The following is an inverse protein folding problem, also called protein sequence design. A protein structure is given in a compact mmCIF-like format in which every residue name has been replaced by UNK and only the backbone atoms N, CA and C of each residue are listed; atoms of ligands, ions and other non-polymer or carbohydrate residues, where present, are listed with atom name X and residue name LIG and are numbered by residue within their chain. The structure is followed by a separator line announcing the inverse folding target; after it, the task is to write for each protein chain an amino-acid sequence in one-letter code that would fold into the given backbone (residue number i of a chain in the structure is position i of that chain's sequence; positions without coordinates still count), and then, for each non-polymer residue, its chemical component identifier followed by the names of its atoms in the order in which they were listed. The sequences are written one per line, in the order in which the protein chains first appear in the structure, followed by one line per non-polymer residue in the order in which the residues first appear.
data_IF_120742626269
#
_entry.id   IF_120742626269
#
_cell.length_a   1.000
_cell.length_b   1.000
_cell.length_c   1.000
_cell.angle_alpha   90.00
_cell.angle_beta   90.00
_cell.angle_gamma   90.00
#
_symmetry.space_group_name_H-M   'P 1'
#
loop_
_entity.id
_entity.type
_entity.pdbx_description
1 polymer ?
#
# COMPACT_ATOMS: atom_id res chain seq x y z
N UNK A 1 32.68 49.28 -15.70
CA UNK A 1 34.08 48.91 -14.42
C UNK A 1 33.15 48.96 -13.22
N UNK A 2 31.49 49.07 -13.09
CA UNK A 2 31.11 48.83 -11.65
C UNK A 2 30.75 47.28 -11.19
N UNK A 3 30.92 46.53 -12.27
CA UNK A 3 30.43 44.69 -11.96
C UNK A 3 31.48 44.20 -11.15
N UNK A 4 32.99 44.76 -11.26
CA UNK A 4 33.56 44.18 -10.11
C UNK A 4 33.75 44.43 -8.84
N UNK A 5 33.62 45.62 -8.32
CA UNK A 5 33.84 46.48 -6.80
C UNK A 5 32.52 45.79 -6.50
N UNK A 6 31.36 45.07 -6.75
CA UNK A 6 29.92 44.62 -5.91
C UNK A 6 30.24 43.46 -5.78
N UNK A 7 31.29 42.65 -6.25
CA UNK A 7 31.10 40.97 -6.27
C UNK A 7 32.62 41.11 -5.14
N UNK A 8 33.71 42.09 -5.51
CA UNK A 8 34.49 41.53 -4.52
C UNK A 8 33.67 42.97 -3.00
N UNK A 9 32.86 43.51 -2.86
CA UNK A 9 31.81 43.81 -1.30
C UNK A 9 31.54 42.30 -0.88
N UNK A 10 30.82 41.85 -1.94
CA UNK A 10 29.90 40.57 -1.41
C UNK A 10 30.71 39.87 -0.63
N UNK A 11 32.05 39.11 -1.20
CA UNK A 11 32.87 38.43 -0.65
C UNK A 11 33.66 38.54 0.45
N UNK A 12 33.46 40.01 0.68
CA UNK A 12 34.14 40.56 2.12
C UNK A 12 33.83 40.33 2.83
N UNK A 13 32.08 40.62 2.64
CA UNK A 13 30.95 40.51 3.67
C UNK A 13 31.18 39.12 4.04
N UNK A 14 31.18 37.95 3.37
CA UNK A 14 31.26 36.63 3.87
C UNK A 14 32.26 36.01 4.61
N UNK A 15 33.58 36.66 4.46
CA UNK A 15 34.93 36.48 5.30
C UNK A 15 34.41 36.96 6.30
N UNK A 16 33.93 37.81 7.24
CA UNK A 16 33.63 39.14 7.89
C UNK A 16 32.52 38.13 8.71
N UNK A 17 31.59 37.81 8.25
CA UNK A 17 30.50 36.91 8.69
C UNK A 17 31.06 35.75 9.26
N UNK A 18 30.54 36.02 10.99
CA UNK A 18 30.79 35.16 11.88
C UNK A 18 30.39 33.55 12.05
N UNK A 19 29.28 33.37 11.15
CA UNK A 19 28.64 32.50 11.17
C UNK A 19 29.22 30.97 10.89
N UNK A 20 28.90 29.75 10.78
CA UNK A 20 29.83 28.63 10.40
C UNK A 20 29.64 28.33 8.60
N UNK A 21 31.03 28.19 7.97
CA UNK A 21 30.15 27.57 6.92
C UNK A 21 29.46 26.82 6.42
N UNK A 22 28.64 27.20 5.15
CA UNK A 22 27.55 25.24 4.94
C UNK A 22 28.54 24.67 4.00
N UNK A 23 28.21 23.32 4.19
CA UNK A 23 28.83 22.33 3.81
C UNK A 23 28.34 22.37 2.26
N UNK A 24 27.41 23.17 2.03
CA UNK A 24 26.82 22.89 0.44
C UNK A 24 26.65 24.30 -0.51
N UNK A 25 27.91 24.55 0.28
CA UNK A 25 28.68 26.39 0.11
C UNK A 25 27.52 27.10 -1.22
N UNK A 26 27.72 27.26 -2.15
CA UNK A 26 26.95 28.56 -2.81
C UNK A 26 25.61 27.12 -3.56
N UNK A 27 25.71 26.04 -3.54
CA UNK A 27 24.82 25.14 -3.72
C UNK A 27 23.54 24.69 -2.97
N UNK A 28 23.98 25.43 -1.21
CA UNK A 28 22.85 24.54 -0.56
C UNK A 28 21.43 24.84 -0.72
N UNK A 29 20.67 23.65 -0.69
CA UNK A 29 19.13 23.54 -1.38
C UNK A 29 18.28 24.06 -0.12
N UNK A 30 18.77 24.20 0.92
CA UNK A 30 17.91 24.34 2.38
C UNK A 30 18.03 26.00 2.15
N UNK A 31 16.69 26.21 2.50
CA UNK A 31 16.07 28.14 2.71
C UNK A 31 15.67 28.04 3.67
N UNK A 32 15.37 27.28 4.48
CA UNK A 32 14.69 27.59 6.23
C UNK A 32 15.63 28.75 6.82
N UNK A 33 15.07 29.71 7.60
CA UNK A 33 15.40 30.81 7.90
C UNK A 33 16.60 30.51 9.36
N UNK A 34 16.34 29.04 10.07
CA UNK A 34 16.98 28.40 11.28
C UNK A 34 18.75 27.85 10.40
N UNK A 35 18.77 27.76 9.53
CA UNK A 35 19.74 27.03 8.37
C UNK A 35 20.58 28.63 8.37
N UNK A 36 20.03 29.38 7.81
CA UNK A 36 20.63 30.58 7.18
C UNK A 36 21.35 31.52 8.62
N UNK A 37 20.27 31.49 9.66
CA UNK A 37 20.80 32.11 10.92
C UNK A 37 22.27 31.55 11.54
N UNK A 38 22.61 29.96 11.40
CA UNK A 38 23.53 29.19 11.74
C UNK A 38 24.69 28.99 10.70
N UNK A 39 24.48 28.68 9.50
CA UNK A 39 25.47 28.87 8.29
C UNK A 39 25.48 29.55 7.50
N UNK A 40 26.37 29.90 7.13
CA UNK A 40 26.91 31.05 5.98
C UNK A 40 27.05 30.40 4.65
N UNK A 41 26.52 31.16 3.75
CA UNK A 41 26.69 30.39 1.68
C UNK A 41 27.95 31.69 1.76
N UNK A 42 28.28 31.18 0.82
CA UNK A 42 29.55 31.95 -0.76
C UNK A 42 28.57 32.94 -1.56
N UNK A 43 28.67 33.70 -2.38
CA UNK A 43 28.15 34.57 -3.20
C UNK A 43 28.29 33.50 -4.77
N UNK A 44 27.09 33.31 -5.08
CA UNK A 44 26.87 32.61 -6.42
C UNK A 44 27.64 33.54 -7.94
N UNK A 45 28.77 32.59 -8.60
CA UNK A 45 29.77 32.81 -9.15
C UNK A 45 28.70 32.89 -10.63
N UNK A 46 28.39 33.84 -11.23
CA UNK A 46 27.96 33.88 -12.96
C UNK A 46 29.04 33.70 -13.42
N UNK A 47 29.02 32.71 -14.25
CA UNK A 47 30.79 32.52 -14.85
C UNK A 47 30.41 32.99 -16.38
N UNK A 48 30.57 33.60 -16.76
CA UNK A 48 31.29 33.79 -17.89
C UNK A 48 32.26 33.01 -18.52
N UNK A 49 32.90 31.84 -19.22
CA UNK A 49 33.87 31.01 -19.27
C UNK A 49 34.76 31.76 -20.24
N UNK A 50 35.69 32.22 -19.93
CA UNK A 50 36.70 32.59 -20.52
C UNK A 50 37.92 31.45 -19.73
N UNK A 51 38.06 30.26 -20.51
CA UNK A 51 39.66 29.71 -20.45
C UNK A 51 40.81 30.10 -21.07
N UNK A 52 41.39 30.63 -19.94
CA UNK A 52 43.25 30.71 -20.13
C UNK A 52 43.36 29.08 -19.52
N UNK A 53 43.95 28.54 -20.83
CA UNK A 53 44.76 26.88 -20.20
C UNK A 53 46.08 27.31 -20.90
N UNK A 54 47.20 27.10 -20.09
CA UNK A 54 48.41 27.15 -20.36
C UNK A 54 48.89 25.70 -21.15
N UNK A 55 50.12 26.01 -22.29
CA UNK A 55 50.52 25.41 -22.95
C UNK A 55 51.57 24.33 -21.76
N UNK A 56 52.05 23.12 -22.37
CA UNK A 56 53.17 22.28 -22.47
C UNK A 56 52.85 21.52 -24.16
N UNK A 57 53.98 21.10 -24.27
CA UNK A 57 54.88 21.23 -25.83
C UNK A 57 55.00 19.64 -25.55
N UNK A 58 54.36 18.61 -26.54
CA UNK A 58 55.42 18.05 -27.21
C UNK A 58 54.82 17.06 -28.61
N UNK A 59 54.79 17.35 -29.84
CA UNK A 59 54.55 15.68 -30.15
C UNK A 59 53.95 15.77 -31.85
N UNK A 60 54.69 16.25 -32.53
CA UNK A 60 53.81 16.25 -34.14
C UNK A 60 53.46 14.79 -34.53
N UNK A 61 52.02 14.87 -35.47
CA UNK A 61 52.44 14.55 -37.17
C UNK A 61 51.07 14.38 -37.72
N UNK A 62 51.14 14.81 -38.83
CA UNK A 62 50.76 15.28 -40.43
C UNK A 62 48.96 14.91 -40.63
N UNK A 63 48.03 15.60 -40.97
CA UNK A 63 47.46 15.89 -42.85
C UNK A 63 45.94 15.61 -42.42
N UNK A 64 45.60 16.56 -42.89
CA UNK A 64 44.49 17.14 -43.53
C UNK A 64 43.60 16.33 -44.88
N UNK A 65 42.76 16.70 -45.41
CA UNK A 65 41.73 18.03 -45.48
C UNK A 65 40.06 16.64 -45.89
N UNK A 66 39.00 17.32 -45.58
CA UNK A 66 38.11 18.21 -46.81
C UNK A 66 36.77 18.30 -46.57
N UNK A 67 36.11 19.40 -46.32
CA UNK A 67 34.47 19.73 -47.19
C UNK A 67 33.47 19.97 -46.21
N UNK A 68 33.16 20.39 -45.64
CA UNK A 68 32.15 21.74 -46.23
C UNK A 68 30.14 20.96 -45.86
N UNK A 69 29.40 21.71 -45.69
CA UNK A 69 29.06 23.13 -45.43
C UNK A 69 28.01 23.16 -44.35
N UNK A 70 27.62 24.53 -43.73
CA UNK A 70 26.14 24.96 -43.34
C UNK A 70 25.05 24.57 -43.26
N UNK A 71 24.79 25.46 -42.29
CA UNK A 71 23.55 26.58 -42.06
C UNK A 71 22.32 25.70 -40.94
N UNK A 72 22.12 25.90 -39.69
CA UNK A 72 21.04 27.05 -39.17
C UNK A 72 19.78 26.25 -38.92
N UNK A 73 19.59 27.16 -37.83
CA UNK A 73 17.96 26.84 -37.36
C UNK A 73 17.93 26.22 -36.26
N UNK A 74 18.33 27.09 -35.10
CA UNK A 74 17.69 26.89 -34.03
C UNK A 74 16.03 27.68 -33.37
N UNK A 75 15.19 26.27 -33.70
CA UNK A 75 14.26 27.00 -32.91
C UNK A 75 13.57 26.15 -31.62
N UNK A 76 13.49 25.93 -30.51
CA UNK A 76 12.71 25.25 -29.40
C UNK A 76 11.17 24.89 -29.89
N UNK A 77 11.00 24.09 -29.69
CA UNK A 77 9.68 24.12 -29.27
C UNK A 77 9.19 23.85 -27.64
N UNK A 78 8.64 23.80 -26.89
CA UNK A 78 7.59 23.58 -25.58
C UNK A 78 6.85 22.78 -26.33
N UNK A 79 6.52 21.97 -25.21
CA UNK A 79 4.88 20.98 -24.79
C UNK A 79 4.80 20.05 -25.68
N UNK A 80 4.19 18.67 -24.74
CA UNK A 80 2.91 18.47 -24.82
C UNK A 80 3.48 16.92 -24.52
N UNK A 81 2.07 16.21 -23.66
CA UNK A 81 1.10 15.01 -23.68
C UNK A 81 0.95 14.71 -25.10
N UNK A 82 1.79 13.40 -25.04
CA UNK A 82 0.44 12.46 -26.28
C UNK A 82 0.46 11.23 -25.84
N UNK A 83 -0.45 10.43 -25.65
CA UNK A 83 -1.10 9.17 -25.11
C UNK A 83 -1.08 8.08 -26.46
N UNK A 84 -0.16 7.18 -27.17
CA UNK A 84 -0.46 6.20 -28.09
C UNK A 84 -0.18 4.71 -27.10
N UNK A 85 -1.37 4.71 -27.40
CA UNK A 85 -1.50 2.69 -27.25
C UNK A 85 -1.26 2.04 -28.77
N UNK A 86 -0.13 1.34 -29.47
CA UNK A 86 -0.25 0.32 -29.79
C UNK A 86 0.31 -1.29 -29.51
N UNK A 87 -0.95 -1.77 -29.80
CA UNK A 87 -0.61 -3.11 -29.87
C UNK A 87 0.81 -3.69 -30.76
N UNK A 88 1.16 -4.82 -30.24
CA UNK A 88 1.91 -5.98 -31.24
C UNK A 88 1.57 -7.26 -30.72
N UNK A 89 0.65 -7.99 -31.18
CA UNK A 89 1.04 -9.80 -30.80
C UNK A 89 1.82 -9.93 -31.99
N UNK A 90 3.10 -10.98 -31.59
CA UNK A 90 3.27 -11.89 -32.29
C UNK A 90 3.72 -13.03 -31.70
N UNK A 91 3.05 -14.39 -32.04
CA UNK A 91 3.26 -15.53 -31.77
C UNK A 91 4.44 -16.27 -32.40
N UNK A 92 5.15 -17.23 -31.41
CA UNK A 92 5.97 -18.27 -31.58
C UNK A 92 5.53 -20.05 -30.99
N UNK A 93 4.54 -20.33 -31.20
CA UNK A 93 5.05 -21.35 -30.89
C UNK A 93 6.48 -22.47 -31.17
N UNK A 94 6.76 -23.51 -30.87
CA UNK A 94 7.02 -24.66 -29.99
C UNK A 94 7.89 -25.48 -29.93
N UNK A 95 7.80 -25.98 -28.56
CA UNK A 95 8.96 -27.53 -28.78
C UNK A 95 8.60 -27.54 -26.96
N UNK A 96 8.79 -29.01 -26.86
CA UNK A 96 8.50 -29.83 -25.41
C UNK A 96 9.77 -31.39 -25.92
N UNK A 97 9.78 -31.81 -25.33
CA UNK A 97 10.10 -31.99 -23.36
C UNK A 97 11.58 -33.01 -23.22
N UNK A 98 11.55 -32.61 -21.61
CA UNK A 98 11.96 -33.58 -20.95
C UNK A 98 13.73 -34.33 -21.24
N UNK A 99 14.55 -34.29 -20.11
CA UNK A 99 13.92 -35.42 -18.98
C UNK A 99 14.66 -35.02 -17.30
N UNK A 100 14.04 -35.80 -16.44
CA UNK A 100 14.36 -36.10 -15.20
C UNK A 100 15.35 -36.81 -15.13
N UNK A 101 16.41 -36.18 -13.53
CA UNK A 101 17.07 -37.31 -12.79
C UNK A 101 16.72 -37.44 -11.17
N UNK A 102 16.21 -38.31 -10.85
CA UNK A 102 16.74 -38.57 -9.67
C UNK A 102 17.90 -38.92 -9.03
N UNK A 103 18.01 -38.74 -7.69
CA UNK A 103 19.42 -39.45 -6.80
C UNK A 103 18.96 -39.39 -5.87
N UNK A 104 18.62 -40.60 -5.19
CA UNK A 104 18.39 -41.23 -3.87
C UNK A 104 19.58 -41.67 -3.35
N UNK A 105 20.04 -41.55 -2.53
CA UNK A 105 21.12 -42.27 -1.28
C UNK A 105 20.28 -42.92 0.05
N UNK A 106 20.04 -44.28 0.03
CA UNK A 106 19.00 -44.97 0.82
C UNK A 106 19.98 -45.82 1.75
N UNK A 107 20.06 -45.51 2.83
CA UNK A 107 20.16 -46.85 4.10
C UNK A 107 20.04 -46.38 5.64
N UNK A 108 18.85 -46.77 6.00
CA UNK A 108 18.33 -47.98 6.75
C UNK A 108 19.72 -48.14 8.14
N UNK A 109 19.19 -48.63 9.35
CA UNK A 109 18.09 -49.27 9.27
C UNK A 109 17.79 -49.20 11.33
N UNK A 110 16.84 -49.77 11.59
CA UNK A 110 16.55 -50.73 12.80
C UNK A 110 17.36 -51.03 13.84
N UNK A 111 16.50 -50.92 14.92
CA UNK A 111 15.29 -51.61 15.53
C UNK A 111 15.29 -51.37 17.27
N UNK A 112 13.96 -51.35 17.47
CA UNK A 112 13.46 -52.30 18.41
C UNK A 112 13.72 -51.93 19.67
N UNK A 113 13.19 -51.82 20.53
CA UNK A 113 12.92 -52.56 22.05
C UNK A 113 11.51 -52.14 22.68
N UNK A 114 10.99 -53.62 23.67
CA UNK A 114 9.28 -54.05 23.99
C UNK A 114 8.92 -53.34 25.07
N UNK A 115 7.64 -53.18 24.95
CA UNK A 115 6.48 -52.98 26.18
C UNK A 115 7.41 -53.77 28.01
N UNK A 116 6.84 -53.09 28.23
CA UNK A 116 5.77 -53.65 29.67
C UNK A 116 4.73 -52.98 29.91
N UNK A 117 3.48 -53.96 30.66
CA UNK A 117 2.38 -53.68 31.66
C UNK A 117 2.57 -52.88 32.86
N UNK A 118 1.62 -52.10 33.76
CA UNK A 118 0.69 -52.28 34.44
C UNK A 118 0.13 -51.85 35.18
N UNK A 119 -1.22 -51.61 35.63
CA UNK A 119 -2.18 -50.54 37.02
C UNK A 119 -2.36 -49.62 37.14
N UNK A 120 -4.00 -49.58 37.48
CA UNK A 120 -5.15 -49.33 38.03
C UNK A 120 -4.58 -48.33 39.31
N UNK A 121 -5.76 -47.59 39.34
CA UNK A 121 -6.64 -47.33 40.68
C UNK A 121 -7.68 -46.37 39.95
N UNK A 122 -9.28 -46.76 40.52
CA UNK A 122 -10.54 -45.64 40.19
C UNK A 122 -10.68 -44.91 41.45
N UNK A 123 -11.19 -43.73 41.32
CA UNK A 123 -12.53 -43.20 41.92
C UNK A 123 -13.63 -42.12 41.62
N UNK A 124 -14.86 -43.12 41.54
CA UNK A 124 -15.93 -42.09 41.05
C UNK A 124 -16.35 -40.74 41.78
N UNK A 125 -17.44 -40.12 40.90
CA UNK A 125 -18.42 -39.96 41.20
C UNK A 125 -19.17 -39.05 40.47
N UNK A 126 -20.04 -39.54 39.62
CA UNK A 126 -21.04 -38.72 38.68
C UNK A 126 -22.20 -38.39 39.66
N UNK A 127 -23.28 -37.36 39.35
CA UNK A 127 -24.36 -37.40 39.94
C UNK A 127 -25.30 -36.10 38.80
N UNK A 128 -26.32 -36.19 38.45
CA UNK A 128 -27.14 -35.87 37.40
C UNK A 128 -28.08 -34.59 37.92
N UNK A 129 -28.61 -33.73 36.71
CA UNK A 129 -30.13 -33.32 36.63
C UNK A 129 -30.00 -31.81 37.38
N UNK A 130 -30.65 -31.04 37.21
CA UNK A 130 -31.90 -30.73 36.64
C UNK A 130 -32.55 -29.74 35.59
N UNK A 131 -33.28 -29.79 34.93
CA UNK A 131 -34.15 -28.43 34.31
C UNK A 131 -34.24 -27.70 35.03
N UNK A 132 -34.63 -26.16 34.72
CA UNK A 132 -36.15 -25.76 35.35
C UNK A 132 -36.79 -24.60 34.23
N UNK A 133 -37.70 -24.38 33.59
CA UNK A 133 -38.03 -23.51 32.65
C UNK A 133 -39.24 -23.23 33.21
N UNK A 134 -39.34 -21.53 33.31
CA UNK A 134 -40.12 -20.56 33.39
C UNK A 134 -40.32 -19.73 32.04
N UNK A 135 -41.69 -19.95 31.65
CA UNK A 135 -42.39 -19.48 30.45
C UNK A 135 -43.29 -17.98 30.92
N UNK A 136 -43.58 -17.02 29.97
CA UNK A 136 -44.34 -16.17 29.76
C UNK A 136 -44.73 -14.68 30.08
N UNK A 137 -45.25 -13.72 29.97
CA UNK A 137 -45.74 -12.54 28.76
C UNK A 137 -45.30 -11.72 28.33
N UNK A 138 -45.43 -10.99 26.54
CA UNK A 138 -45.33 -10.12 26.41
C UNK A 138 -45.61 -8.78 26.73
N UNK A 139 -45.23 -8.06 26.06
CA UNK A 139 -46.22 -6.30 25.59
C UNK A 139 -45.09 -5.41 25.77
N UNK A 140 -44.38 -4.57 25.17
CA UNK A 140 -44.54 -3.53 24.11
C UNK A 140 -43.59 -3.38 22.90
N UNK A 141 -43.80 -3.32 21.68
CA UNK A 141 -43.00 -2.59 21.04
C UNK A 141 -43.12 -0.98 20.49
N UNK A 142 -41.76 -1.03 20.70
CA UNK A 142 -41.20 0.34 20.33
C UNK A 142 -39.63 0.96 21.06
N UNK A 143 -38.83 0.35 21.12
CA UNK A 143 -37.64 0.71 21.47
C UNK A 143 -35.88 -0.38 21.10
N UNK A 144 -36.23 -1.24 21.11
CA UNK A 144 -35.53 -3.03 20.52
C UNK A 144 -34.52 -2.38 19.29
N UNK A 145 -34.21 -1.12 18.43
CA UNK A 145 -33.47 -0.98 17.07
C UNK A 145 -32.45 -0.49 18.07
N UNK A 146 -32.15 -0.46 19.47
CA UNK A 146 -30.99 0.75 19.44
C UNK A 146 -29.79 -0.08 20.34
N UNK A 147 -29.96 -1.31 20.86
CA UNK A 147 -28.89 -1.94 21.82
C UNK A 147 -27.75 -2.75 20.95
N UNK A 148 -28.72 -3.72 19.86
CA UNK A 148 -27.81 -4.56 19.30
C UNK A 148 -26.71 -4.13 17.88
N UNK A 149 -27.28 -2.98 17.45
CA UNK A 149 -26.35 -2.22 16.43
C UNK A 149 -25.51 -1.71 16.81
N UNK A 150 -25.65 -0.37 18.45
CA UNK A 150 -24.17 -0.60 18.75
C UNK A 150 -23.30 -1.23 19.54
N UNK A 151 -23.79 -2.36 19.82
CA UNK A 151 -22.92 -3.36 20.01
C UNK A 151 -21.99 -3.98 19.15
N UNK A 152 -22.44 -4.05 17.75
CA UNK A 152 -21.96 -5.00 16.41
C UNK A 152 -20.63 -3.85 16.47
N UNK A 153 -21.25 -2.27 15.97
CA UNK A 153 -20.38 -1.00 15.56
C UNK A 153 -19.14 -1.24 16.70
N UNK A 154 -18.78 -1.48 18.33
CA UNK A 154 -17.87 -1.29 18.90
C UNK A 154 -17.35 -2.42 18.69
N UNK A 155 -18.22 -3.94 18.59
CA UNK A 155 -16.89 -4.67 18.32
C UNK A 155 -16.75 -5.02 16.80
N UNK A 156 -16.93 -4.35 16.08
CA UNK A 156 -16.02 -4.23 14.50
C UNK A 156 -14.87 -2.84 14.91
N UNK A 157 -15.21 -1.72 15.70
CA UNK A 157 -14.25 -1.07 15.95
C UNK A 157 -13.15 -1.83 17.37
N UNK A 158 -13.52 -2.33 18.27
CA UNK A 158 -12.01 -3.19 18.89
C UNK A 158 -11.48 -4.09 18.44
N UNK A 159 -11.82 -4.86 17.22
CA UNK A 159 -11.33 -5.91 16.52
C UNK A 159 -10.82 -5.34 15.60
N UNK A 160 -11.27 -4.31 14.63
CA UNK A 160 -10.28 -3.75 13.76
C UNK A 160 -9.82 -2.59 13.24
N UNK A 161 -9.90 -2.05 14.77
CA UNK A 161 -9.14 -0.85 14.99
C UNK A 161 -9.43 0.43 14.49
N UNK A 162 -10.99 -0.07 14.13
CA UNK A 162 -11.55 1.25 13.34
C UNK A 162 -12.90 1.30 13.41
N UNK A 163 -13.65 2.50 13.20
CA UNK A 163 -14.87 2.81 13.03
C UNK A 163 -15.62 2.58 11.57
N UNK A 164 -16.36 1.67 11.19
CA UNK A 164 -16.68 1.71 9.74
C UNK A 164 -17.48 2.68 9.46
N UNK A 165 -17.92 3.18 8.35
CA UNK A 165 -18.14 4.80 7.64
C UNK A 165 -19.98 3.98 7.82
N UNK A 166 -21.05 4.95 7.53
CA UNK A 166 -22.56 4.45 6.83
C UNK A 166 -22.40 3.54 5.86
N UNK A 167 -21.68 4.22 5.09
CA UNK A 167 -22.33 3.27 3.61
C UNK A 167 -22.19 1.88 3.71
N UNK A 168 -20.81 1.19 4.85
CA UNK A 168 -20.29 -0.33 4.77
C UNK A 168 -21.66 -0.71 5.98
N UNK A 169 -22.57 -0.26 6.02
CA UNK A 169 -23.70 -0.64 7.04
C UNK A 169 -25.24 -0.77 6.16
N UNK A 170 -24.89 -0.05 5.59
CA UNK A 170 -26.21 0.59 3.93
C UNK A 170 -26.18 -0.48 3.63
N UNK A 171 -25.11 -0.70 2.91
CA UNK A 171 -24.08 -1.59 1.83
C UNK A 171 -24.81 -3.52 1.91
N UNK A 172 -24.61 -3.44 3.99
CA UNK A 172 -25.03 -4.53 4.32
C UNK A 172 -26.42 -4.97 3.88
N UNK A 173 -27.32 -4.03 4.32
CA UNK A 173 -28.50 -4.01 4.60
C UNK A 173 -29.26 -3.97 2.97
N UNK A 174 -28.67 -3.47 1.51
CA UNK A 174 -28.91 -3.43 0.70
C UNK A 174 -28.75 -5.38 -0.14
N UNK A 175 -27.65 -6.20 0.61
CA UNK A 175 -27.19 -7.58 0.38
C UNK A 175 -28.38 -8.14 0.77
N UNK A 176 -28.89 -7.34 2.34
CA UNK A 176 -30.20 -8.57 2.40
C UNK A 176 -31.09 -8.38 1.76
N UNK A 177 -31.65 -6.92 1.16
CA UNK A 177 -32.83 -7.08 0.61
C UNK A 177 -32.52 -7.43 -0.96
N UNK A 178 -31.36 -8.39 -1.36
CA UNK A 178 -31.43 -9.27 -2.59
C UNK A 178 -31.25 -10.98 -1.67
N UNK A 179 -30.59 -10.86 -0.80
CA UNK A 179 -30.63 -11.97 -0.22
C UNK A 179 -30.48 -12.29 1.28
N UNK A 180 -31.82 -12.70 1.76
CA UNK A 180 -31.97 -12.81 3.18
C UNK A 180 -31.34 -13.75 3.63
N UNK A 181 -31.34 -14.75 3.27
CA UNK A 181 -30.78 -16.02 4.27
C UNK A 181 -29.33 -16.12 4.13
N UNK A 182 -28.29 -15.85 2.79
CA UNK A 182 -26.95 -15.27 2.63
C UNK A 182 -26.84 -14.03 2.25
N UNK A 183 -26.69 -12.67 2.97
CA UNK A 183 -26.28 -11.48 2.36
C UNK A 183 -25.22 -11.35 2.10
N UNK A 184 -23.82 -12.09 2.63
CA UNK A 184 -22.60 -11.96 1.90
C UNK A 184 -22.21 -12.34 0.89
N UNK A 185 -23.20 -13.38 0.15
CA UNK A 185 -23.24 -13.94 -0.93
C UNK A 185 -23.90 -13.36 -1.97
N UNK A 186 -24.83 -12.08 -1.46
CA UNK A 186 -25.78 -11.38 -2.69
C UNK A 186 -25.23 -10.49 -3.91
N UNK A 187 -23.47 -10.65 -3.97
CA UNK A 187 -22.59 -10.08 -5.43
C UNK A 187 -22.28 -11.28 -6.20
N UNK A 188 -22.85 -12.61 -5.59
CA UNK A 188 -21.90 -13.51 -6.19
C UNK A 188 -22.54 -14.07 -7.98
N UNK A 189 -23.16 -13.40 -8.24
CA UNK A 189 -23.74 -13.25 -9.77
C UNK A 189 -22.72 -12.45 -10.38
N UNK A 190 -21.54 -11.47 -9.96
CA UNK A 190 -20.86 -10.75 -10.31
C UNK A 190 -19.30 -11.29 -9.59
N UNK A 191 -19.03 -12.42 -9.08
CA UNK A 191 -17.93 -13.09 -8.89
C UNK A 191 -17.28 -11.93 -7.64
N UNK A 192 -18.49 -11.38 -6.81
CA UNK A 192 -17.93 -11.05 -5.33
C UNK A 192 -18.37 -11.62 -3.97
N UNK A 193 -17.95 -11.34 -3.18
CA UNK A 193 -18.20 -11.86 -1.86
C UNK A 193 -17.81 -10.48 -0.70
N UNK A 194 -18.81 -10.55 0.21
CA UNK A 194 -18.71 -9.76 1.15
C UNK A 194 -17.82 -10.63 2.36
N UNK A 195 -16.54 -9.78 2.96
CA UNK A 195 -15.84 -10.75 3.72
C UNK A 195 -15.40 -9.12 4.79
N UNK A 196 -14.41 -9.72 5.83
CA UNK A 196 -13.83 -8.77 6.82
C UNK A 196 -14.64 -8.60 7.35
N UNK A 197 -14.77 -7.32 8.08
CA UNK A 197 -16.04 -6.62 9.44
C UNK A 197 -16.85 -6.92 8.80
N UNK A 198 -17.76 -7.93 7.53
CA UNK A 198 -18.83 -8.09 6.95
C UNK A 198 -19.08 -9.41 7.60
N UNK A 199 -18.02 -10.37 8.49
CA UNK A 199 -18.05 -11.79 8.45
C UNK A 199 -18.55 -11.52 9.99
N UNK A 200 -18.60 -10.31 10.72
CA UNK A 200 -18.91 -10.01 12.00
C UNK A 200 -20.49 -9.91 11.85
N UNK A 201 -20.86 -8.99 10.66
CA UNK A 201 -22.44 -8.64 10.73
C UNK A 201 -23.16 -9.84 10.46
N UNK A 202 -22.37 -11.05 9.71
CA UNK A 202 -23.28 -12.50 9.56
C UNK A 202 -23.33 -13.21 10.81
N UNK A 203 -22.34 -12.90 11.65
CA UNK A 203 -22.37 -13.95 12.96
C UNK A 203 -20.98 -14.80 12.90
N UNK A 204 -20.07 -15.31 11.58
CA UNK A 204 -19.06 -15.88 11.79
C UNK A 204 -18.26 -15.97 12.45
N UNK A 205 -18.14 -14.54 12.76
CA UNK A 205 -16.71 -14.20 14.14
C UNK A 205 -17.36 -14.07 15.51
N UNK A 206 -16.97 -15.35 16.44
CA UNK A 206 -17.71 -15.15 17.69
C UNK A 206 -16.40 -14.89 18.13
N UNK A 207 -16.00 -14.14 19.40
CA UNK A 207 -15.18 -13.47 20.03
C UNK A 207 -14.64 -14.34 21.01
N UNK A 208 -13.72 -14.86 21.29
CA UNK A 208 -13.57 -16.11 22.31
C UNK A 208 -12.62 -16.01 22.97
N UNK A 209 -11.31 -14.84 23.01
CA UNK A 209 -10.17 -14.22 23.81
C UNK A 209 -9.41 -12.90 23.31
N UNK A 210 -8.70 -12.20 24.14
CA UNK A 210 -7.69 -11.26 23.56
C UNK A 210 -6.72 -11.62 22.66
N UNK A 211 -6.05 -12.74 22.55
CA UNK A 211 -5.11 -13.13 21.71
C UNK A 211 -5.56 -13.26 20.35
N UNK A 212 -7.04 -13.62 20.12
CA UNK A 212 -7.83 -13.86 18.83
C UNK A 212 -8.10 -12.45 18.72
N UNK A 213 -7.85 -11.22 19.00
CA UNK A 213 -7.83 -9.94 18.68
C UNK A 213 -6.71 -9.70 17.14
N UNK A 214 -5.80 -9.98 17.49
CA UNK A 214 -4.58 -9.76 16.75
C UNK A 214 -4.83 -10.60 15.63
N UNK A 215 -5.01 -11.81 15.24
CA UNK A 215 -5.59 -12.93 14.66
C UNK A 215 -6.79 -11.68 13.15
N UNK A 216 -7.22 -10.94 14.33
CA UNK A 216 -8.33 -10.41 13.14
C UNK A 216 -7.86 -9.24 12.56
N UNK A 217 -6.83 -8.88 12.60
CA UNK A 217 -6.11 -7.39 12.01
C UNK A 217 -5.68 -8.08 10.66
N UNK A 218 -5.58 -9.48 10.62
CA UNK A 218 -4.92 -9.66 9.88
C UNK A 218 -6.09 -11.27 8.80
N UNK A 219 -7.20 -10.85 9.12
CA UNK A 219 -8.47 -11.17 8.41
C UNK A 219 -8.50 -10.44 7.10
N UNK A 220 -8.42 -11.78 5.75
CA UNK A 220 -8.53 -11.69 4.53
C UNK A 220 -7.42 -10.06 4.10
N UNK A 221 -6.41 -9.55 5.07
CA UNK A 221 -5.16 -9.13 4.22
C UNK A 221 -4.68 -9.52 3.63
N UNK A 222 -4.19 -8.88 2.15
CA UNK A 222 -3.57 -10.08 1.01
C UNK A 222 -1.99 -8.99 1.82
N UNK A 223 -1.05 -9.62 0.82
CA UNK A 223 0.39 -9.89 0.93
C UNK A 223 0.70 -8.39 0.33
N UNK A 224 0.34 -7.64 -0.20
CA UNK A 224 0.74 -6.16 -0.61
C UNK A 224 -0.29 -4.98 -0.07
N UNK A 225 -1.36 -5.61 0.59
CA UNK A 225 -2.19 -4.43 1.64
C UNK A 225 -1.34 -3.54 3.06
N UNK A 226 -1.56 -2.09 2.81
CA UNK A 226 -0.88 -1.34 3.64
C UNK A 226 -1.85 -1.45 4.38
N UNK A 227 -1.02 -0.67 5.68
CA UNK A 227 -2.38 -0.55 6.95
C UNK A 227 -3.41 0.12 6.87
N UNK A 228 -3.40 0.92 5.89
CA UNK A 228 -4.28 1.94 5.59
C UNK A 228 -5.42 1.38 4.83
N UNK A 229 -5.11 0.11 4.42
CA UNK A 229 -6.45 -1.04 3.31
C UNK A 229 -6.45 -1.53 4.06
N UNK A 230 -8.08 -1.40 4.42
CA UNK A 230 -8.69 -2.47 4.86
C UNK A 230 -10.07 -2.67 3.77
N UNK A 231 -10.10 -4.11 4.09
CA UNK A 231 -10.76 -5.13 3.26
C UNK A 231 -12.07 -5.04 3.96
N UNK A 232 -13.12 -5.50 2.59
CA UNK A 232 -14.61 -5.94 2.76
C UNK A 232 -15.22 -6.95 1.66
N UNK A 233 -14.21 -6.39 0.58
CA UNK A 233 -14.78 -7.40 -0.33
C UNK A 233 -13.88 -7.90 -1.05
N UNK A 234 -14.14 -9.31 -1.51
CA UNK A 234 -13.16 -10.24 -2.40
C UNK A 234 -13.37 -10.71 -3.34
N UNK A 235 -12.69 -10.94 -4.60
CA UNK A 235 -13.34 -11.49 -5.60
C UNK A 235 -12.53 -13.38 -5.77
N UNK A 236 -13.49 -14.00 -4.78
CA UNK A 236 -13.41 -15.55 -5.04
C UNK A 236 -14.67 -16.05 -4.62
N UNK A 237 -15.06 -16.55 -5.96
CA UNK A 237 -16.26 -17.40 -5.66
C UNK A 237 -15.53 -18.59 -6.71
N UNK A 238 -15.05 -19.69 -6.63
CA UNK A 238 -14.74 -20.63 -7.59
C UNK A 238 -14.61 -22.02 -6.81
N UNK A 239 -15.59 -22.52 -5.52
CA UNK A 239 -15.04 -24.09 -5.12
C UNK A 239 -15.69 -24.78 -5.23
N UNK A 240 -16.07 -25.27 -6.65
CA UNK A 240 -16.71 -26.44 -7.23
C UNK A 240 -16.58 -26.72 -8.67
N UNK A 241 -15.33 -27.95 -8.95
CA UNK A 241 -15.89 -28.04 -10.45
C UNK A 241 -13.94 -28.09 -11.07
N UNK A 242 -13.48 -28.70 -11.40
CA UNK A 242 -12.90 -29.98 -11.93
C UNK A 242 -12.69 -28.71 -13.28
N UNK A 243 -11.78 -28.48 -14.06
CA UNK A 243 -11.32 -27.99 -15.46
C UNK A 243 -10.82 -26.20 -14.59
N UNK A 244 -9.49 -26.33 -14.70
CA UNK A 244 -9.08 -25.05 -14.26
C UNK A 244 -9.33 -23.72 -15.11
N UNK A 245 -10.40 -22.53 -14.76
CA UNK A 245 -10.49 -21.06 -15.82
C UNK A 245 -10.48 -20.51 -14.56
N UNK A 246 -9.09 -19.76 -14.39
CA UNK A 246 -8.85 -18.27 -13.78
C UNK A 246 -9.59 -17.43 -12.90
N UNK A 247 -9.63 -17.71 -11.77
CA UNK A 247 -9.45 -16.23 -10.99
C UNK A 247 -8.03 -16.24 -10.51
N UNK A 248 -7.21 -15.91 -10.90
CA UNK A 248 -5.68 -15.74 -10.59
C UNK A 248 -5.45 -14.64 -10.11
N UNK A 249 -5.69 -13.71 -10.63
CA UNK A 249 -4.92 -11.73 -10.14
C UNK A 249 -5.53 -11.65 -8.66
N UNK A 250 -6.21 -12.30 -7.80
CA UNK A 250 -6.56 -11.95 -6.41
C UNK A 250 -7.37 -10.70 -6.16
N UNK A 251 -8.08 -9.73 -7.35
CA UNK A 251 -9.43 -8.70 -7.08
C UNK A 251 -9.43 -8.73 -5.39
N UNK A 252 -9.45 -7.61 -5.29
CA UNK A 252 -10.03 -7.18 -3.33
C UNK A 252 -10.09 -5.40 -4.03
N UNK A 253 -11.25 -5.11 -2.76
CA UNK A 253 -11.68 -3.96 -2.74
C UNK A 253 -11.86 -3.45 -1.55
N UNK A 254 -11.21 -2.52 -0.85
CA UNK A 254 -10.74 -1.86 0.57
C UNK A 254 -11.07 -0.41 1.10
N UNK A 255 -11.31 -0.23 1.65
CA UNK A 255 -11.78 1.32 2.52
C UNK A 255 -9.99 1.63 2.65
N UNK A 256 -9.49 2.73 1.88
CA UNK A 256 -8.54 3.63 2.51
C UNK A 256 -8.52 4.65 3.72
N UNK A 257 -7.40 4.48 4.43
CA UNK A 257 -7.97 5.41 5.27
C UNK A 257 -6.26 6.06 5.89
N UNK A 258 -6.11 7.34 5.20
CA UNK A 258 -4.61 8.09 5.69
C UNK A 258 -4.63 7.99 7.03
N UNK A 259 -5.58 8.04 8.12
CA UNK A 259 -5.63 7.93 9.61
C UNK A 259 -6.80 6.73 10.07
N UNK A 260 -6.89 6.09 11.17
CA UNK A 260 -7.79 5.30 11.55
C UNK A 260 -8.75 5.86 12.35
N UNK A 261 -8.65 7.43 12.97
CA UNK A 261 -10.35 8.11 13.40
C UNK A 261 -10.25 8.90 12.74
N UNK A 262 -10.22 8.99 11.18
CA UNK A 262 -10.69 9.47 10.21
C UNK A 262 -11.45 8.37 9.69
N UNK A 263 -12.91 9.15 8.78
CA UNK A 263 -13.08 8.08 8.04
C UNK A 263 -12.31 7.71 6.62
N UNK A 264 -13.01 6.97 5.74
CA UNK A 264 -11.95 6.61 4.27
C UNK A 264 -12.31 7.70 3.64
N UNK A 265 -11.23 7.48 3.28
CA UNK A 265 -11.01 8.94 1.90
C UNK A 265 -12.36 8.09 0.84
N UNK A 266 -11.77 7.18 0.38
CA UNK A 266 -12.18 5.93 -1.02
C UNK A 266 -11.93 4.84 -0.58
N UNK A 267 -12.64 3.77 -1.76
CA UNK A 267 -12.45 2.52 -2.34
C UNK A 267 -11.30 2.65 -2.97
N UNK A 268 -10.56 1.81 -2.70
CA UNK A 268 -9.18 0.70 -3.91
C UNK A 268 -9.68 -0.26 -3.91
N UNK A 269 -9.59 -0.47 -4.96
CA UNK A 269 -8.74 -2.11 -5.71
C UNK A 269 -7.43 -2.44 -5.92
N UNK A 270 -6.73 -3.66 -5.77
CA UNK A 270 -5.71 -4.18 -5.64
C UNK A 270 -6.19 -5.82 -6.43
N UNK A 271 -4.89 -6.24 -7.20
CA UNK A 271 -5.24 -7.41 -7.39
C UNK A 271 -3.51 -8.03 -7.52
N UNK A 272 -3.81 -8.29 -6.11
CA UNK A 272 -2.96 -9.31 -5.08
C UNK A 272 -1.72 -9.97 -5.83
N UNK A 273 -1.68 -10.66 -6.68
CA UNK A 273 -1.45 -11.99 -7.35
C UNK A 273 -0.68 -10.62 -8.42
N UNK A 274 -1.24 -9.96 -8.72
CA UNK A 274 -0.54 -8.83 -10.17
C UNK A 274 0.78 -8.34 -9.69
N UNK A 275 0.85 -6.60 -9.09
CA UNK A 275 1.37 -5.80 -7.96
C UNK A 275 0.80 -5.23 -6.86
N UNK A 276 1.18 -4.29 -6.50
CA UNK A 276 1.10 -3.62 -5.15
C UNK A 276 0.12 -2.47 -5.46
N UNK A 277 0.26 -2.15 -6.64
CA UNK A 277 -1.00 -0.83 -7.16
C UNK A 277 -2.16 -1.04 -6.83
N UNK A 278 -2.48 0.57 -6.47
CA UNK A 278 -3.96 0.39 -5.80
C UNK A 278 -4.47 1.63 -6.35
N UNK A 279 -5.86 1.56 -7.15
CA UNK A 279 -6.22 2.13 -7.61
C UNK A 279 -7.28 3.06 -7.15
N UNK A 280 -7.58 4.03 -6.67
CA UNK A 280 -8.75 4.66 -6.42
C UNK A 280 -10.15 4.84 -7.03
N UNK A 281 -11.27 4.24 -6.72
CA UNK A 281 -12.36 3.58 -7.56
C UNK A 281 -13.50 4.73 -7.16
N UNK A 282 -13.55 5.00 -5.74
CA UNK A 282 -14.93 5.77 -5.22
C UNK A 282 -15.05 6.77 -3.75
N UNK A 283 -15.40 7.13 -3.74
CA UNK A 283 -15.37 8.08 -2.05
C UNK A 283 -16.44 6.35 -1.18
N UNK A 284 -17.55 5.80 -1.76
CA UNK A 284 -17.90 5.07 -0.53
C UNK A 284 -18.31 3.49 -1.93
N UNK A 285 -18.56 2.22 -0.92
CA UNK A 285 -18.89 1.04 -1.44
C UNK A 285 -19.99 1.04 -2.46
N UNK A 286 -20.59 1.89 -2.30
CA UNK A 286 -21.46 1.60 -4.04
C UNK A 286 -21.25 2.24 -4.91
N UNK A 287 -20.50 3.52 -5.23
CA UNK A 287 -19.75 4.25 -6.24
C UNK A 287 -18.48 2.59 -6.82
N UNK A 288 -18.27 2.45 -5.81
CA UNK A 288 -17.01 1.43 -6.06
C UNK A 288 -18.25 0.44 -7.04
N UNK A 289 -18.64 -0.41 -6.19
CA UNK A 289 -19.39 -1.28 -6.63
C UNK A 289 -19.81 -1.00 -7.98
N UNK A 290 -20.93 -0.14 -8.58
CA UNK A 290 -21.29 0.44 -9.43
C UNK A 290 -19.90 0.95 -10.74
N UNK A 291 -19.27 1.11 -10.63
CA UNK A 291 -18.14 1.18 -11.24
C UNK A 291 -17.92 -0.17 -11.74
N UNK A 292 -17.27 -0.85 -10.93
CA UNK A 292 -17.07 -2.45 -11.30
C UNK A 292 -17.87 -3.28 -11.88
N UNK A 293 -19.27 -2.79 -11.55
CA UNK A 293 -20.63 -3.45 -12.65
C UNK A 293 -20.76 -2.71 -13.80
N UNK A 294 -20.30 -1.90 -13.78
CA UNK A 294 -20.41 -0.83 -15.36
C UNK A 294 -18.88 -1.42 -16.17
N UNK A 295 -18.64 -1.58 -15.44
CA UNK A 295 -17.08 -2.23 -16.21
C UNK A 295 -17.29 -3.84 -16.82
N UNK A 296 -17.92 -4.17 -15.87
CA UNK A 296 -18.39 -5.75 -15.74
C UNK A 296 -19.69 -6.44 -16.81
N UNK A 297 -20.46 -5.15 -17.09
CA UNK A 297 -21.17 -5.60 -18.03
C UNK A 297 -20.89 -5.19 -19.49
N UNK A 298 -19.43 -3.93 -19.48
CA UNK A 298 -19.12 -4.52 -20.84
C UNK A 298 -18.02 -5.78 -21.94
N UNK A 299 -17.52 -6.28 -20.48
CA UNK A 299 -16.96 -7.86 -20.91
C UNK A 299 -17.91 -8.73 -20.54
N UNK A 300 -19.32 -8.98 -20.22
CA UNK A 300 -20.44 -9.84 -19.44
C UNK A 300 -20.88 -11.20 -20.70
N UNK A 301 -20.83 -11.98 -20.80
CA UNK A 301 -21.49 -12.63 -22.12
C UNK A 301 -23.30 -12.27 -21.53
N UNK A 302 -23.83 -12.90 -22.55
CA UNK A 302 -24.83 -12.45 -22.82
C UNK A 302 -25.92 -13.04 -21.33
N UNK A 303 -25.99 -14.09 -20.92
CA UNK A 303 -26.56 -15.51 -19.86
C UNK A 303 -26.02 -13.82 -18.41
N UNK A 304 -24.87 -13.80 -18.70
CA UNK A 304 -24.55 -12.86 -16.83
C UNK A 304 -24.81 -11.47 -17.24
N UNK A 305 -24.98 -11.23 -18.65
CA UNK A 305 -25.49 -9.89 -18.52
C UNK A 305 -26.88 -9.37 -18.10
N UNK A 306 -27.91 -9.86 -17.91
CA UNK A 306 -29.43 -10.10 -16.99
C UNK A 306 -29.28 -10.26 -16.13
N UNK A 307 -28.30 -10.84 -15.29
CA UNK A 307 -28.18 -10.46 -14.01
C UNK A 307 -27.16 -9.27 -13.39
N UNK A 308 -26.18 -9.00 -14.05
CA UNK A 308 -25.73 -8.62 -13.82
C UNK A 308 -26.03 -7.07 -13.66
N UNK A 309 -26.95 -6.77 -14.74
CA UNK A 309 -27.88 -5.51 -15.04
C UNK A 309 -28.94 -5.23 -14.09
N UNK A 310 -29.49 -6.35 -13.84
CA UNK A 310 -30.57 -6.50 -12.39
C UNK A 310 -29.93 -6.05 -11.54
N UNK A 311 -28.54 -6.40 -11.12
CA UNK A 311 -28.50 -5.78 -9.76
C UNK A 311 -27.59 -4.46 -9.65
N UNK A 312 -27.35 -4.32 -11.11
CA UNK A 312 -26.69 -2.58 -11.38
C UNK A 312 -28.07 -1.52 -11.21
N UNK A 313 -29.24 -2.30 -11.67
CA UNK A 313 -30.67 -1.26 -10.96
C UNK A 313 -30.79 -1.48 -10.06
N UNK A 314 -31.01 -2.32 -9.31
CA UNK A 314 -31.31 -2.32 -7.59
C UNK A 314 -30.28 -1.66 -6.49
N UNK A 315 -28.81 -1.57 -7.34
CA UNK A 315 -27.96 -0.51 -6.85
C UNK A 315 -28.20 0.94 -6.60
N UNK A 316 -28.14 1.32 -8.15
CA UNK A 316 -28.62 2.77 -8.43
C UNK A 316 -30.11 3.01 -7.59
N UNK A 317 -31.06 2.46 -7.78
CA UNK A 317 -32.28 2.64 -6.83
C UNK A 317 -32.15 2.72 -5.52
N UNK A 318 -31.40 1.36 -4.97
CA UNK A 318 -30.88 1.91 -3.30
C UNK A 318 -30.16 2.91 -3.11
N UNK A 319 -29.09 3.62 -4.22
CA UNK A 319 -28.25 4.56 -3.96
C UNK A 319 -29.06 6.04 -3.89
N UNK A 320 -30.25 6.11 -4.44
CA UNK A 320 -30.79 7.03 -4.97
C UNK A 320 -31.60 7.37 -3.63
N UNK A 321 -32.26 6.36 -3.12
CA UNK A 321 -33.36 6.01 -2.12
C UNK A 321 -32.52 6.70 -1.15
N UNK A 322 -31.35 6.26 -0.71
CA UNK A 322 -30.70 6.53 0.44
C UNK A 322 -29.37 8.04 0.23
N UNK A 323 -29.92 8.66 -0.50
CA UNK A 323 -28.80 9.78 -1.24
C UNK A 323 -27.63 9.33 -1.07
N UNK A 324 -26.92 8.13 -1.75
CA UNK A 324 -25.65 7.90 -1.87
C UNK A 324 -25.44 8.24 -3.14
N UNK A 325 -23.96 9.12 -3.04
CA UNK A 325 -23.36 9.20 -4.35
C UNK A 325 -22.36 8.45 -4.94
N UNK A 326 -22.89 8.04 -6.20
CA UNK A 326 -22.24 6.93 -7.56
C UNK A 326 -20.94 7.62 -8.14
N UNK A 327 -20.28 9.03 -7.73
CA UNK A 327 -20.17 9.67 -8.46
C UNK A 327 -17.95 8.89 -8.36
N UNK A 328 -17.30 8.58 -9.47
CA UNK A 328 -16.20 7.94 -9.14
C UNK A 328 -14.52 9.07 -8.67
N UNK A 329 -15.26 10.44 -9.75
CA UNK A 329 -14.21 11.44 -8.65
C UNK A 329 -15.34 12.40 -7.95
N UNK A 330 -15.13 12.60 -6.47
CA UNK A 330 -15.67 13.68 -5.77
C UNK A 330 -15.03 14.35 -5.18
N UNK A 331 -15.58 15.25 -4.70
CA UNK A 331 -14.79 16.40 -4.37
C UNK A 331 -13.83 16.20 -2.95
N UNK A 332 -14.19 15.25 -2.17
CA UNK A 332 -13.23 15.21 -1.22
C UNK A 332 -12.10 14.14 -1.26
N UNK A 333 -11.93 13.20 -2.99
CA UNK A 333 -11.27 12.67 -3.50
C UNK A 333 -10.20 13.56 -3.89
N UNK A 334 -10.41 14.80 -4.25
CA UNK A 334 -9.72 15.73 -5.17
C UNK A 334 -9.29 16.52 -3.89
N UNK A 335 -10.02 16.80 -3.21
CA UNK A 335 -9.39 17.86 -2.02
C UNK A 335 -8.12 16.94 -1.37
N UNK A 336 -8.43 15.73 -0.86
CA UNK A 336 -7.01 14.63 -0.64
C UNK A 336 -6.28 14.49 -1.42
N UNK A 337 -6.44 14.46 -3.10
CA UNK A 337 -5.18 14.61 -4.09
C UNK A 337 -4.36 15.37 -4.23
N UNK A 338 -5.02 17.22 -3.57
CA UNK A 338 -4.33 18.29 -3.14
C UNK A 338 -2.85 18.23 -1.73
N UNK A 339 -3.63 17.28 -0.81
CA UNK A 339 -2.34 17.18 -0.24
C UNK A 339 -1.76 15.89 0.21
N UNK A 340 -1.63 14.79 -1.10
CA UNK A 340 -0.38 13.86 -0.85
C UNK A 340 0.59 14.00 -1.48
N UNK A 341 1.41 14.06 -0.34
CA UNK A 341 3.15 14.25 -0.76
C UNK A 341 4.14 13.52 -1.54
N UNK A 342 3.65 12.27 -1.06
CA UNK A 342 3.99 11.33 -2.19
C UNK A 342 3.64 10.35 -2.72
N UNK A 343 3.62 9.52 -3.99
CA UNK A 343 2.90 8.69 -4.84
C UNK A 343 3.58 6.92 -3.77
N UNK A 344 4.54 6.96 -3.53
CA UNK A 344 5.23 5.75 -3.02
C UNK A 344 5.41 4.25 -4.55
N UNK A 345 5.29 3.12 -3.88
CA UNK A 345 5.19 2.27 -4.94
C UNK A 345 3.92 1.94 -5.54
N UNK A 346 2.96 2.12 -4.15
CA UNK A 346 1.52 1.44 -4.37
C UNK A 346 0.62 2.71 -5.31
N UNK A 347 1.40 3.41 -5.05
CA UNK A 347 0.47 4.57 -6.28
C UNK A 347 -0.82 4.81 -5.28
N UNK A 348 -1.25 4.73 -4.92
CA UNK A 348 -2.38 5.64 -3.76
C UNK A 348 -2.22 6.55 -2.87
N UNK A 349 -0.80 7.35 -2.61
CA UNK A 349 -0.08 8.18 -2.07
C UNK A 349 -0.62 8.37 -0.64
N UNK A 350 0.07 8.82 0.71
CA UNK A 350 0.50 9.13 1.40
C UNK A 350 0.22 10.76 1.94
N UNK A 351 -0.49 10.57 2.80
CA UNK A 351 -1.07 12.27 3.20
C UNK A 351 -0.18 12.10 5.05
N UNK A 352 0.63 13.23 5.27
CA UNK A 352 1.09 13.54 6.60
C UNK A 352 0.43 15.43 6.48
N UNK A 353 0.73 15.66 7.88
CA UNK A 353 0.52 17.39 8.17
C UNK A 353 1.77 17.95 7.32
N UNK A 354 1.39 18.95 6.61
CA UNK A 354 2.66 19.19 6.47
C UNK A 354 2.38 21.11 5.72
N UNK A 355 3.20 21.70 6.30
CA UNK A 355 3.56 23.21 6.36
C UNK A 355 4.06 23.45 4.74
N UNK A 356 3.10 24.48 4.46
CA UNK A 356 3.92 24.77 2.64
C UNK A 356 4.66 25.87 3.12
N UNK A 357 4.41 26.37 4.23
CA UNK A 357 5.41 27.95 4.41
C UNK A 357 6.51 27.57 4.99
N UNK A 358 6.47 26.42 5.69
CA UNK A 358 7.90 26.00 6.53
C UNK A 358 8.96 25.10 5.60
N UNK A 359 7.82 24.13 4.76
CA UNK A 359 8.46 23.24 4.26
C UNK A 359 8.53 21.88 5.21
N UNK A 360 8.08 22.16 6.34
CA UNK A 360 7.92 21.06 7.59
C UNK A 360 6.99 20.26 7.02
N UNK A 361 7.29 18.62 7.65
CA UNK A 361 6.80 17.26 8.00
C UNK A 361 6.88 16.40 6.90
N UNK A 362 7.20 17.00 5.39
CA UNK A 362 8.04 15.94 4.41
C UNK A 362 8.78 16.49 3.69
N UNK A 363 10.04 15.73 3.22
CA UNK A 363 11.05 15.65 1.89
C UNK A 363 10.96 14.84 1.62
N UNK A 364 11.48 14.70 -0.22
CA UNK A 364 12.03 13.93 -1.05
C UNK A 364 13.07 12.67 -0.23
N UNK A 365 12.52 11.30 -0.70
CA UNK A 365 13.90 10.40 -0.48
C UNK A 365 15.48 11.13 -1.36
N UNK A 366 16.57 10.59 -0.66
CA UNK A 366 17.89 10.36 -1.16
C UNK A 366 18.03 9.58 -2.62
N UNK A 367 16.85 8.77 -2.89
CA UNK A 367 16.96 8.40 -4.33
C UNK A 367 16.02 8.46 -5.04
N UNK A 368 15.22 8.30 -6.02
CA UNK A 368 14.02 8.29 -7.10
C UNK A 368 13.39 7.02 -6.94
N UNK A 369 12.51 6.70 -7.49
CA UNK A 369 11.60 5.34 -7.33
C UNK A 369 12.69 4.25 -8.16
N UNK A 370 12.73 4.59 -9.33
CA UNK A 370 13.66 3.88 -10.28
C UNK A 370 14.71 3.78 -9.94
N UNK A 371 15.39 4.31 -9.01
CA UNK A 371 16.71 3.82 -8.69
C UNK A 371 16.85 2.99 -7.22
N UNK A 372 15.57 3.54 -6.34
CA UNK A 372 15.21 2.69 -5.09
C UNK A 372 14.92 0.99 -5.73
N UNK A 373 14.02 1.25 -6.80
CA UNK A 373 13.66 0.06 -7.31
C UNK A 373 14.67 -0.94 -7.79
N UNK A 374 15.82 -0.62 -8.88
CA UNK A 374 17.43 -0.83 -8.97
C UNK A 374 18.25 -1.40 -7.98
N UNK A 375 18.15 -0.79 -6.93
CA UNK A 375 18.89 -1.38 -5.30
C UNK A 375 17.93 -2.70 -4.76
N UNK A 376 16.37 -2.61 -4.64
CA UNK A 376 15.81 -3.41 -4.03
C UNK A 376 15.73 -4.98 -4.78
N UNK A 377 15.66 -4.38 -6.36
CA UNK A 377 15.75 -5.90 -7.79
C UNK A 377 17.40 -6.59 -6.87
N UNK A 378 18.32 -5.39 -6.99
CA UNK A 378 19.73 -5.97 -6.73
C UNK A 378 20.00 -6.97 -5.21
N UNK A 379 18.97 -6.22 -4.42
CA UNK A 379 19.13 -6.99 -3.19
C UNK A 379 18.32 -8.40 -3.14
N UNK A 380 17.64 -8.55 -4.20
CA UNK A 380 16.42 -10.09 -3.99
C UNK A 380 17.32 -10.84 -5.06
N UNK A 381 17.90 -10.25 -6.10
CA UNK A 381 18.47 -11.28 -7.03
C UNK A 381 19.98 -11.80 -6.38
N UNK A 382 20.64 -10.93 -5.70
CA UNK A 382 21.83 -11.38 -5.04
C UNK A 382 22.00 -12.72 -4.29
N UNK A 383 22.41 -13.37 -4.85
CA UNK A 383 22.64 -14.88 -4.95
C UNK A 383 23.13 -15.59 -3.02
N UNK A 384 24.39 -14.42 -2.81
CA UNK A 384 25.22 -14.45 -1.85
C UNK A 384 24.84 -13.06 -0.62
N UNK A 385 24.75 -13.62 0.67
CA UNK A 385 24.88 -12.67 1.86
C UNK A 385 26.32 -11.65 1.66
N UNK A 386 27.06 -11.91 0.77
CA UNK A 386 28.40 -11.19 0.28
C UNK A 386 27.86 -10.09 -0.78
N UNK A 387 27.30 -10.59 -2.28
CA UNK A 387 26.67 -9.90 -3.72
C UNK A 387 25.99 -9.09 -3.06
N UNK A 388 25.08 -8.86 -1.65
CA UNK A 388 23.90 -8.09 -1.14
C UNK A 388 24.32 -7.10 -0.47
N UNK A 389 25.75 -7.13 0.21
CA UNK A 389 26.20 -6.10 1.10
C UNK A 389 26.36 -4.56 0.39
N UNK A 390 26.91 -4.61 -0.92
CA UNK A 390 26.82 -3.40 -1.49
C UNK A 390 25.72 -2.37 -1.69
N UNK A 391 25.07 -3.41 -2.21
CA UNK A 391 23.12 -2.64 -2.25
C UNK A 391 22.42 -2.53 -1.01
N UNK A 392 22.66 -3.22 0.20
CA UNK A 392 22.32 -3.27 1.41
C UNK A 392 22.67 -2.05 1.84
N UNK A 393 24.36 -1.71 1.81
CA UNK A 393 24.66 -0.14 2.09
C UNK A 393 24.10 0.68 1.43
N UNK A 394 23.78 0.88 0.46
CA UNK A 394 23.47 1.69 -0.46
C UNK A 394 21.79 1.89 0.06
N UNK A 395 21.07 1.11 0.29
CA UNK A 395 20.04 1.12 0.86
C UNK A 395 19.93 2.04 2.53
N UNK A 396 21.33 1.12 3.18
CA UNK A 396 20.90 1.72 4.60
C UNK A 396 21.48 3.55 4.61
N UNK A 397 22.64 3.78 3.68
CA UNK A 397 22.69 5.13 3.68
C UNK A 397 21.20 5.80 3.27
N UNK A 398 20.51 5.73 2.40
CA UNK A 398 18.53 5.40 2.13
C UNK A 398 17.95 5.81 4.19
N UNK A 399 17.96 4.74 4.33
CA UNK A 399 17.16 4.52 5.62
C UNK A 399 18.28 5.37 7.05
N UNK A 400 19.28 5.78 6.27
CA UNK A 400 19.92 6.84 7.27
C UNK A 400 19.92 8.45 7.32
N UNK A 401 19.46 8.51 6.39
CA UNK A 401 19.13 9.91 5.70
C UNK A 401 17.70 9.94 5.94
N UNK A 402 16.61 9.25 5.51
CA UNK A 402 15.15 9.14 6.05
C UNK A 402 14.88 9.63 7.37
N UNK A 403 16.10 8.99 8.57
CA UNK A 403 15.91 8.85 9.80
C UNK A 403 16.00 10.43 10.50
N UNK A 404 17.46 10.98 9.85
CA UNK A 404 17.73 12.25 9.95
C UNK A 404 16.20 13.35 9.38
N UNK A 405 15.67 13.14 8.62
CA UNK A 405 14.21 13.87 8.38
C UNK A 405 13.16 13.59 9.35
N UNK A 406 13.13 12.29 9.55
CA UNK A 406 12.48 12.28 10.87
C UNK A 406 12.92 12.92 12.46
N UNK A 407 14.01 13.11 12.55
CA UNK A 407 15.00 13.85 13.65
C UNK A 407 14.32 15.46 13.12
N UNK A 408 14.39 15.72 12.20
CA UNK A 408 13.92 17.18 12.04
C UNK A 408 12.63 16.96 11.65
N UNK A 409 11.75 16.30 12.03
CA UNK A 409 10.01 16.29 11.77
C UNK A 409 9.71 16.34 10.76
N UNK A 410 10.33 15.84 9.71
CA UNK A 410 9.80 15.50 8.55
C UNK A 410 9.62 13.90 8.21
N UNK A 411 8.92 13.53 9.62
CA UNK A 411 8.16 11.85 9.20
C UNK A 411 7.46 11.20 8.36
N UNK A 412 7.21 12.22 7.21
CA UNK A 412 6.74 11.37 5.91
C UNK A 412 7.65 11.05 5.26
N UNK A 413 8.83 11.48 5.09
CA UNK A 413 10.03 10.27 4.33
C UNK A 413 10.31 9.42 5.05
N UNK A 414 10.44 9.02 6.04
CA UNK A 414 9.87 7.46 6.87
C UNK A 414 8.83 6.70 6.32
N UNK A 415 7.83 7.44 6.31
CA UNK A 415 6.24 6.98 5.85
C UNK A 415 6.84 6.19 4.28
N UNK A 416 6.80 7.40 3.42
CA UNK A 416 7.31 6.86 2.05
C UNK A 416 8.51 5.62 1.84
N UNK A 417 9.41 5.67 2.46
CA UNK A 417 10.29 4.45 2.75
C UNK A 417 9.72 3.47 3.07
N UNK A 418 9.09 3.38 4.37
CA UNK A 418 8.52 2.01 4.96
C UNK A 418 7.75 1.73 4.00
N UNK A 419 7.03 2.47 3.39
CA UNK A 419 5.42 1.95 1.98
C UNK A 419 6.05 1.21 1.11
N UNK A 420 7.11 2.25 0.43
CA UNK A 420 7.92 1.47 -0.82
C UNK A 420 9.10 0.20 -0.79
N UNK A 421 9.36 0.11 0.71
CA UNK A 421 9.87 -1.22 1.10
C UNK A 421 8.96 -2.49 1.09
N UNK A 422 7.71 -2.05 2.25
CA UNK A 422 7.21 -2.75 2.46
C UNK A 422 6.05 -3.44 1.08
N UNK A 423 5.93 -2.25 0.06
CA UNK A 423 4.85 -2.58 -0.79
C UNK A 423 6.35 -3.53 -2.06
N UNK A 424 7.36 -3.66 -2.53
CA UNK A 424 8.66 -4.04 -3.03
C UNK A 424 8.18 -5.78 -2.24
N UNK A 425 7.88 -6.08 -0.71
CA UNK A 425 7.58 -7.76 -0.62
C UNK A 425 9.23 -8.60 -0.29
N UNK A 426 10.24 -8.02 -0.33
CA UNK A 426 11.47 -8.69 0.03
C UNK A 426 11.58 -9.08 0.94
N UNK A 427 11.73 -10.03 1.56
CA UNK A 427 12.07 -10.78 2.90
C UNK A 427 12.98 -9.70 3.46
N UNK A 428 14.53 -9.65 2.70
CA UNK A 428 15.31 -9.28 2.89
C UNK A 428 15.88 -7.25 3.53
N UNK A 429 14.51 -6.73 3.00
CA UNK A 429 13.98 -5.77 3.40
C UNK A 429 12.75 -5.24 4.46
N UNK A 430 12.37 -6.13 4.92
CA UNK A 430 10.58 -6.73 6.05
C UNK A 430 11.43 -5.78 6.77
N UNK A 431 12.68 -6.06 7.60
CA UNK A 431 12.81 -5.31 9.20
C UNK A 431 13.02 -3.89 9.11
N UNK A 432 13.63 -3.20 7.38
CA UNK A 432 13.41 -2.14 7.28
C UNK A 432 12.16 -1.35 7.13
N UNK A 433 11.42 -1.93 6.11
CA UNK A 433 10.16 -1.51 6.00
C UNK A 433 9.41 -1.07 8.00
N UNK A 434 9.77 -2.34 8.39
CA UNK A 434 8.71 -2.33 9.95
C UNK A 434 9.90 -1.04 10.76
N UNK A 435 11.19 -1.06 11.00
CA UNK A 435 11.55 -0.11 11.55
C UNK A 435 10.99 1.38 10.64
N UNK A 436 11.41 1.46 9.41
CA UNK A 436 10.24 3.29 9.32
C UNK A 436 8.85 3.49 8.97
N UNK A 437 7.84 2.58 9.19
CA UNK A 437 6.84 2.58 9.47
C UNK A 437 6.70 2.55 10.64
N UNK A 438 7.11 1.89 11.59
CA UNK A 438 7.35 2.12 13.41
C UNK A 438 7.48 3.82 13.89
N UNK A 439 8.61 4.19 13.15
CA UNK A 439 8.92 6.03 13.48
C UNK A 439 8.09 6.71 12.76
N UNK A 440 7.26 6.23 11.64
CA UNK A 440 6.41 7.06 10.84
C UNK A 440 5.04 7.35 11.77
N UNK A 441 4.46 5.86 12.03
CA UNK A 441 2.86 5.68 12.62
C UNK A 441 2.97 6.31 14.24
N UNK A 442 4.40 6.19 14.45
CA UNK A 442 4.58 6.38 16.21
C UNK A 442 4.54 8.33 16.03
N UNK A 443 5.53 8.71 15.16
CA UNK A 443 5.22 10.21 15.20
C UNK A 443 4.01 11.11 14.76
N UNK A 444 3.75 10.06 13.49
CA UNK A 444 2.27 11.13 13.39
C UNK A 444 1.24 10.11 14.04
N UNK A 445 1.25 9.60 15.16
CA UNK A 445 0.48 9.58 16.09
C UNK A 445 -0.84 8.32 15.50
N UNK A 446 -0.48 7.77 14.94
CA UNK A 446 -1.15 6.14 14.65
C UNK A 446 -0.88 5.02 14.79
N UNK A 447 -0.79 4.56 16.51
CA UNK A 447 -0.65 3.44 16.93
C UNK A 447 -1.30 2.30 16.46
N UNK A 448 -2.53 2.63 15.74
CA UNK A 448 -3.31 1.46 15.48
C UNK A 448 -2.75 0.84 13.83
N UNK A 449 -2.45 1.69 12.72
CA UNK A 449 -1.37 1.47 11.95
C UNK A 449 -0.23 0.51 12.28
N UNK A 450 0.48 0.77 13.35
CA UNK A 450 1.89 0.61 13.23
C UNK A 450 1.14 -1.38 14.19
N UNK A 451 0.07 -1.51 15.25
CA UNK A 451 -0.40 -2.76 15.56
C UNK A 451 -0.95 -3.71 13.87
N UNK A 452 -1.76 -3.11 13.42
CA UNK A 452 -2.05 -3.73 12.23
C UNK A 452 -0.87 -4.07 11.74
N UNK A 453 0.62 -3.07 11.13
CA UNK A 453 1.43 -3.08 10.39
C UNK A 453 2.39 -5.08 11.12
N UNK A 454 2.72 -5.00 12.16
CA UNK A 454 2.91 -6.06 13.16
C UNK A 454 2.40 -6.94 13.45
N UNK A 455 1.37 -7.05 12.94
CA UNK A 455 0.77 -8.28 13.37
C UNK A 455 0.40 -8.80 11.91
N UNK A 456 0.85 -8.22 10.18
CA UNK A 456 0.41 -8.34 9.37
C UNK A 456 2.30 -8.92 8.93
N UNK A 457 2.96 -8.29 9.13
CA UNK A 457 4.72 -8.72 9.19
C UNK A 457 4.99 -9.89 9.73
N UNK A 458 4.08 -10.21 11.05
CA UNK A 458 4.26 -11.73 11.28
C UNK A 458 3.76 -12.87 10.89
N UNK A 459 2.77 -12.76 10.13
CA UNK A 459 2.07 -13.35 9.55
C UNK A 459 1.62 -13.16 8.02
N UNK A 460 2.77 -12.87 7.44
CA UNK A 460 2.61 -12.08 5.59
C UNK A 460 2.25 -13.76 5.17
N UNK A 461 1.23 -13.50 4.42
CA UNK A 461 1.29 -14.77 3.49
C UNK A 461 0.69 -14.52 1.69
N UNK A 462 0.98 -15.18 0.79
CA UNK A 462 1.22 -14.77 -0.32
C UNK A 462 -0.14 -15.89 -1.01
N UNK A 463 -1.16 -15.94 -0.03
CA UNK A 463 -2.38 -17.05 -0.02
C UNK A 463 -3.40 -16.01 -0.46
N UNK A 464 -4.98 -16.54 -1.90
CA UNK A 464 -6.03 -15.85 -2.04
C UNK A 464 -7.48 -16.29 -0.77
N UNK A 465 -6.54 -17.29 0.32
CA UNK A 465 -7.76 -17.97 1.32
C UNK A 465 -7.15 -17.36 2.46
N UNK A 466 -7.60 -16.28 3.12
CA UNK A 466 -6.92 -15.59 4.06
C UNK A 466 -8.02 -15.02 5.19
N UNK A 467 -8.98 -16.22 5.37
CA UNK A 467 -10.12 -16.26 6.33
C UNK A 467 -9.07 -16.27 7.41
N UNK A 468 -9.69 -15.88 8.73
CA UNK A 468 -8.96 -16.55 10.14
C UNK A 468 -9.77 -17.22 10.87
N UNK A 469 -11.36 -17.39 10.51
CA UNK A 469 -12.04 -18.18 10.87
C UNK A 469 -12.14 -19.70 9.99
#
# INVERSE_FOLDING_TARGET
MMSSDIKDAEFQAYKDDSRIPCQYGAECYQKNPQHHNKYKHPPKRKMMVEKKTEKIITGEKRKQPIKDDKKAGSESPQRKLQKTLETSEKNLHSLSPSPERNDVIIHNNEDDNENLKEKTEASDKKILNRHNSYNSVENDATENTSMSDVNVKKIIADLFLVEMPEDFFQFYEFCKSISKDNPLLACKSIRLKLVGPYDILDGKIKILSENDKERYLTHWRYYYDPPEFQIYTTQKLNSQTIVKCDNKEGLHFGYWRDDTVEKPVFIAKNEANVNGIFEPVAENIFGAVDAYLYNKVKSANPFEKISITRLHSQLKNFAKQHNITLEKNTADMRARERLVVARTFHKAGIVVPYDKKTQLGYRDLAATDNDLQKILKQIEEAGTPEDRKISIAKLDEIVRLATIAADECDFGTCLELGHDLFSNGGFHVQTRALQMLSIAYTHLKRPQLLKILEAHLKNRKKDCELSVI
#
